data_IF_797624199783
#
_entry.id   IF_797624199783
#
_cell.length_a   1.000
_cell.length_b   1.000
_cell.length_c   1.000
_cell.angle_alpha   90.00
_cell.angle_beta   90.00
_cell.angle_gamma   90.00
#
_symmetry.space_group_name_H-M   'P 1'
#
loop_
_entity.id
_entity.type
_entity.pdbx_description
1 polymer ?
#
# COMPACT_ATOMS: atom_id res chain seq x y z
N UNK A 1 -45.52 -14.41 40.28
CA UNK A 1 -44.53 -12.93 40.88
C UNK A 1 -42.97 -13.40 39.73
N UNK A 2 -42.86 -13.02 38.61
CA UNK A 2 -41.27 -13.32 37.91
C UNK A 2 -40.55 -12.52 38.29
N UNK A 3 -39.18 -12.67 38.85
CA UNK A 3 -37.77 -12.15 39.30
C UNK A 3 -37.57 -11.22 37.75
N UNK A 4 -36.95 -10.07 37.86
CA UNK A 4 -36.24 -9.57 36.99
C UNK A 4 -35.03 -9.94 36.76
N UNK A 5 -33.94 -10.10 35.53
CA UNK A 5 -32.80 -10.03 35.57
C UNK A 5 -31.78 -8.65 36.19
N UNK A 6 -31.41 -9.17 36.69
CA UNK A 6 -30.39 -7.57 37.51
C UNK A 6 -29.39 -7.26 35.59
N UNK A 7 -29.65 -6.11 35.05
CA UNK A 7 -28.54 -5.58 34.70
C UNK A 7 -27.32 -5.25 35.07
N UNK A 8 -26.59 -6.08 34.61
CA UNK A 8 -24.97 -5.89 35.12
C UNK A 8 -24.53 -4.49 33.77
N UNK A 9 -24.03 -3.50 34.41
CA UNK A 9 -23.51 -2.66 33.44
C UNK A 9 -21.95 -2.88 33.71
N UNK A 10 -21.73 -3.45 31.98
CA UNK A 10 -20.35 -3.54 32.00
C UNK A 10 -20.01 -2.17 31.42
N UNK A 11 -19.77 -1.17 32.62
CA UNK A 11 -18.64 -0.12 32.04
C UNK A 11 -17.62 -0.13 31.23
N UNK A 12 -17.69 0.05 29.83
CA UNK A 12 -16.45 0.25 29.09
C UNK A 12 -14.99 0.49 29.31
N UNK A 13 -14.35 -0.05 30.14
CA UNK A 13 -12.86 0.28 30.26
C UNK A 13 -12.17 -1.06 28.99
N UNK A 14 -11.93 -0.31 28.08
CA UNK A 14 -10.93 -1.04 27.10
C UNK A 14 -10.44 -2.09 28.05
N UNK A 15 -9.83 -3.36 27.24
CA UNK A 15 -9.02 -4.00 27.97
C UNK A 15 -7.88 -3.75 27.27
N UNK A 16 -6.94 -3.34 27.73
CA UNK A 16 -5.67 -2.39 27.86
C UNK A 16 -4.55 -4.01 27.57
N UNK A 17 -4.77 -4.42 25.95
CA UNK A 17 -3.75 -5.30 25.35
C UNK A 17 -2.58 -5.18 26.73
N UNK A 18 -1.75 -6.42 27.26
CA UNK A 18 -0.63 -6.17 27.91
C UNK A 18 0.47 -6.26 26.73
N UNK A 19 0.94 -4.72 26.78
CA UNK A 19 1.95 -4.48 26.51
C UNK A 19 3.33 -5.67 26.37
N UNK A 20 3.78 -6.28 24.80
CA UNK A 20 4.42 -7.40 24.94
C UNK A 20 6.11 -6.76 24.60
N UNK A 21 6.97 -7.15 25.43
CA UNK A 21 8.38 -6.57 25.55
C UNK A 21 8.97 -7.58 24.93
N UNK A 22 9.95 -7.15 24.08
CA UNK A 22 10.94 -7.42 23.23
C UNK A 22 11.43 -8.49 24.32
N UNK A 23 11.93 -9.76 24.16
CA UNK A 23 12.89 -10.64 25.26
C UNK A 23 14.38 -10.88 24.78
N UNK A 24 14.77 -10.82 23.22
CA UNK A 24 16.04 -10.68 23.01
C UNK A 24 16.76 -9.16 22.64
N UNK A 25 16.55 -8.12 23.97
CA UNK A 25 17.13 -6.97 23.46
C UNK A 25 18.31 -6.82 23.72
N UNK A 26 19.23 -7.77 23.99
CA UNK A 26 20.46 -8.08 24.80
C UNK A 26 21.54 -7.74 23.58
N UNK A 27 21.78 -7.06 23.24
CA UNK A 27 23.41 -7.35 22.21
C UNK A 27 22.45 -6.12 20.76
N UNK A 28 21.04 -6.22 20.97
CA UNK A 28 20.49 -5.58 19.49
C UNK A 28 20.93 -4.07 19.60
N UNK A 29 21.10 -3.35 18.16
CA UNK A 29 20.74 -1.86 18.13
C UNK A 29 19.58 -1.59 18.88
N UNK A 30 19.59 -0.26 19.05
CA UNK A 30 18.41 0.02 20.19
C UNK A 30 17.29 0.93 19.14
N UNK A 31 17.70 1.51 17.92
CA UNK A 31 16.78 1.58 16.58
C UNK A 31 16.19 -0.12 16.67
N UNK A 32 16.78 -1.18 15.63
CA UNK A 32 15.87 -2.42 15.92
C UNK A 32 14.96 -3.35 16.90
N UNK A 33 15.49 -2.84 18.38
CA UNK A 33 14.49 -2.98 19.71
C UNK A 33 13.26 -2.22 19.71
N UNK A 34 13.69 -0.83 19.65
CA UNK A 34 12.33 -0.06 19.37
C UNK A 34 11.45 -0.55 18.41
N UNK A 35 11.89 -0.78 16.86
CA UNK A 35 10.84 -1.30 16.18
C UNK A 35 10.19 -2.94 16.23
N UNK A 36 11.45 -3.89 16.90
CA UNK A 36 10.72 -4.75 17.24
C UNK A 36 9.20 -4.55 17.49
N UNK A 37 10.12 -3.88 18.82
CA UNK A 37 8.93 -3.40 20.65
C UNK A 37 7.59 -2.94 19.61
N UNK A 38 7.96 -2.31 18.81
CA UNK A 38 6.79 -1.55 18.00
C UNK A 38 5.65 -2.41 17.24
N UNK A 39 6.04 -3.39 16.07
CA UNK A 39 5.88 -4.60 16.03
C UNK A 39 4.89 -5.38 16.63
N UNK A 40 5.57 -6.05 17.87
CA UNK A 40 5.08 -6.70 18.59
C UNK A 40 3.56 -6.12 19.12
N UNK A 41 3.37 -5.07 19.29
CA UNK A 41 2.60 -4.24 19.71
C UNK A 41 1.52 -3.56 18.91
N UNK A 42 1.59 -3.83 17.25
CA UNK A 42 0.97 -3.06 16.98
C UNK A 42 -0.24 -4.20 16.67
N UNK A 43 -1.33 -3.24 16.44
CA UNK A 43 -2.64 -4.32 16.34
C UNK A 43 -2.89 -4.44 15.14
N UNK A 44 -2.55 -3.75 13.89
CA UNK A 44 -2.19 -4.26 12.05
C UNK A 44 -1.96 -5.15 11.95
N UNK A 45 -0.42 -5.44 12.47
CA UNK A 45 0.20 -6.37 12.59
C UNK A 45 -0.52 -8.03 12.99
N UNK A 46 -0.86 -7.68 14.37
CA UNK A 46 -1.93 -9.05 14.82
C UNK A 46 -2.88 -9.18 13.61
N UNK A 47 -3.35 -8.24 13.39
CA UNK A 47 -4.44 -8.61 12.86
C UNK A 47 -4.53 -9.03 11.21
N UNK A 48 -3.28 -8.61 11.02
CA UNK A 48 -2.72 -9.13 9.40
C UNK A 48 -2.35 -10.83 9.19
N UNK A 49 -1.61 -10.98 10.74
CA UNK A 49 -1.43 -12.60 10.72
C UNK A 49 -2.87 -13.70 11.16
N UNK A 50 -3.48 -13.17 11.70
CA UNK A 50 -4.96 -13.44 12.11
C UNK A 50 -5.66 -13.35 10.68
N UNK A 51 -5.87 -12.94 9.67
CA UNK A 51 -6.37 -12.55 8.08
C UNK A 51 -5.30 -13.32 6.98
N UNK A 52 -4.54 -13.56 7.65
CA UNK A 52 -3.66 -14.10 6.52
C UNK A 52 -2.61 -13.17 5.67
N UNK A 53 -3.08 -12.05 5.82
CA UNK A 53 -1.79 -10.80 5.33
C UNK A 53 -0.62 -11.09 5.24
N UNK A 54 0.53 -11.02 4.57
CA UNK A 54 1.62 -10.79 4.48
C UNK A 54 2.13 -9.87 5.35
N UNK A 55 1.55 -8.74 5.71
CA UNK A 55 1.89 -7.58 6.48
C UNK A 55 0.69 -6.00 6.57
N UNK A 56 1.19 -5.55 7.57
CA UNK A 56 -0.06 -4.69 8.27
C UNK A 56 -0.38 -3.02 7.01
N UNK A 57 0.54 -3.34 5.94
CA UNK A 57 0.35 -2.33 4.80
C UNK A 57 -1.16 -3.48 3.22
N UNK A 58 -1.37 -4.09 4.15
CA UNK A 58 -2.79 -4.49 3.23
C UNK A 58 -3.38 -3.70 3.96
N UNK A 59 -3.88 -3.16 5.08
CA UNK A 59 -4.73 -2.46 5.17
C UNK A 59 -5.12 -1.27 4.68
N UNK A 60 -3.81 -0.60 4.59
CA UNK A 60 -3.61 0.49 3.88
C UNK A 60 -4.59 0.80 2.73
N UNK A 61 -4.11 -0.08 1.32
CA UNK A 61 -4.55 -0.71 0.44
C UNK A 61 -6.46 -0.47 0.53
N UNK A 62 -6.91 -1.32 1.42
CA UNK A 62 -7.73 -2.05 1.73
C UNK A 62 -8.68 -0.49 2.10
N UNK A 63 -8.28 0.45 3.36
CA UNK A 63 -8.87 1.74 3.48
C UNK A 63 -9.22 2.56 2.74
N UNK A 64 -8.35 2.64 1.85
CA UNK A 64 -8.04 3.70 0.66
C UNK A 64 -8.81 3.10 -0.50
N UNK A 65 -8.92 2.21 -0.65
CA UNK A 65 -10.33 1.53 -1.90
C UNK A 65 -11.41 1.16 -1.31
N UNK A 66 -11.59 1.23 -0.50
CA UNK A 66 -12.88 1.03 0.06
C UNK A 66 -13.60 2.39 0.38
N UNK A 67 -12.88 3.53 0.37
CA UNK A 67 -13.22 5.09 0.63
C UNK A 67 -13.17 5.43 -1.07
N UNK A 68 -12.35 5.31 -2.06
CA UNK A 68 -12.37 5.64 -2.86
C UNK A 68 -12.95 4.72 -3.86
N UNK A 69 -12.97 3.80 -4.28
CA UNK A 69 -13.26 2.41 -5.02
C UNK A 69 -12.50 2.43 -6.68
N UNK A 70 -11.05 2.61 -6.50
CA UNK A 70 -10.47 2.39 -7.54
C UNK A 70 -9.82 0.61 -8.22
N UNK A 71 -10.22 -0.36 -7.06
CA UNK A 71 -10.41 -1.35 -7.36
C UNK A 71 -11.48 -2.10 -8.24
N UNK A 72 -12.05 -2.61 -9.38
CA UNK A 72 -13.09 -3.27 -9.45
C UNK A 72 -13.16 -4.02 -10.33
N UNK A 73 -14.08 -5.17 -10.17
CA UNK A 73 -14.16 -6.17 -11.05
C UNK A 73 -13.31 -5.84 -12.86
N UNK A 74 -12.78 -6.73 -13.28
CA UNK A 74 -12.01 -6.56 -14.71
C UNK A 74 -10.98 -5.67 -14.56
N UNK A 75 -10.71 -4.72 -13.50
CA UNK A 75 -9.37 -3.83 -14.08
C UNK A 75 -7.96 -4.28 -13.92
N UNK A 76 -7.25 -3.92 -14.54
CA UNK A 76 -5.77 -3.94 -14.84
C UNK A 76 -4.64 -3.14 -13.97
N UNK A 77 -4.32 -4.07 -13.15
CA UNK A 77 -3.65 -3.58 -11.76
C UNK A 77 -2.13 -3.34 -12.03
N UNK A 78 -1.27 -2.48 -12.18
CA UNK A 78 0.27 -2.91 -11.59
C UNK A 78 0.19 -2.07 -10.10
N UNK A 79 1.50 -3.13 -9.47
CA UNK A 79 1.79 -2.61 -7.72
C UNK A 79 3.27 -2.63 -8.13
N UNK A 80 3.92 -1.21 -7.84
CA UNK A 80 5.09 -1.08 -8.03
C UNK A 80 5.50 -1.45 -6.48
N UNK A 81 6.69 -2.10 -5.98
CA UNK A 81 7.30 -2.26 -4.84
C UNK A 81 6.26 -3.10 -4.00
N UNK A 82 5.83 -4.00 -4.82
CA UNK A 82 4.57 -4.67 -3.97
C UNK A 82 4.93 -5.98 -2.99
N UNK A 83 6.54 -5.82 -2.92
CA UNK A 83 7.21 -6.78 -1.42
C UNK A 83 6.40 -6.79 -0.43
N UNK A 84 5.97 -7.44 0.51
CA UNK A 84 5.48 -8.58 0.27
C UNK A 84 4.71 -9.28 0.03
N UNK A 85 3.84 -8.42 -0.82
CA UNK A 85 2.50 -8.58 -1.64
C UNK A 85 1.32 -8.32 -1.04
N UNK A 86 1.32 -7.79 0.44
CA UNK A 86 0.16 -7.36 1.10
C UNK A 86 -1.18 -6.90 0.19
N UNK A 87 -0.58 -5.72 -0.09
CA UNK A 87 -1.50 -5.21 -1.38
C UNK A 87 -2.07 -5.95 -2.56
N UNK A 88 -1.23 -6.58 -3.35
CA UNK A 88 -1.82 -7.57 -4.35
C UNK A 88 -2.68 -8.73 -3.49
N UNK A 89 -2.52 -9.23 -2.22
CA UNK A 89 -3.68 -10.10 -1.76
C UNK A 89 -5.13 -9.04 -1.47
N UNK A 90 -5.05 -8.27 -1.16
CA UNK A 90 -6.17 -6.93 -1.30
C UNK A 90 -6.74 -6.82 -2.87
N UNK A 91 -6.21 -6.70 -3.57
CA UNK A 91 -6.67 -6.42 -5.00
C UNK A 91 -7.27 -7.61 -5.66
N UNK A 92 -6.64 -9.12 -5.70
CA UNK A 92 -6.93 -10.23 -6.11
C UNK A 92 -8.56 -10.58 -6.01
N UNK A 93 -9.09 -10.28 -4.74
CA UNK A 93 -10.79 -10.85 -4.85
C UNK A 93 -11.59 -9.50 -5.12
N UNK A 94 -10.69 -7.79 -4.93
CA UNK A 94 -11.43 -7.13 -5.72
C UNK A 94 -11.70 -7.17 -7.13
N UNK A 95 -10.16 -7.32 -7.70
CA UNK A 95 -10.76 -7.53 -9.16
C UNK A 95 -10.88 -8.56 -9.95
N UNK A 96 -11.30 -9.62 -9.02
CA UNK A 96 -11.64 -10.92 -9.22
C UNK A 96 -10.53 -11.39 -9.89
N UNK A 97 -9.77 -11.48 -9.42
CA UNK A 97 -8.26 -12.23 -10.35
C UNK A 97 -8.47 -13.36 -10.75
N UNK A 98 -9.03 -14.01 -9.90
CA UNK A 98 -9.29 -15.65 -9.98
C UNK A 98 -10.75 -15.81 -10.46
N UNK A 99 -11.23 -15.34 -10.80
CA UNK A 99 -13.04 -15.51 -11.43
C UNK A 99 -13.42 -16.22 -10.42
N UNK A 100 -13.44 -16.03 -9.42
CA UNK A 100 -14.02 -16.91 -8.05
C UNK A 100 -15.60 -15.85 -8.15
N UNK A 101 -16.57 -14.78 -8.68
CA UNK A 101 -17.40 -14.16 -8.48
C UNK A 101 -17.94 -14.22 -10.18
N UNK A 102 -18.93 -14.38 -10.63
CA UNK A 102 -19.27 -13.16 -11.78
C UNK A 102 -18.80 -12.28 -12.25
N UNK A 103 -18.65 -12.29 -13.08
CA UNK A 103 -18.29 -10.75 -14.20
C UNK A 103 -16.55 -10.82 -14.69
N UNK A 104 -16.22 -9.81 -14.70
CA UNK A 104 -14.83 -9.45 -15.78
C UNK A 104 -13.92 -9.76 -15.00
N UNK A 105 -13.32 -10.82 -15.83
CA UNK A 105 -11.37 -10.94 -14.36
C UNK A 105 -10.59 -9.87 -14.66
N UNK A 106 -10.09 -9.79 -13.73
CA UNK A 106 -9.02 -8.29 -13.60
C UNK A 106 -7.99 -9.08 -13.67
N UNK A 107 -6.59 -8.28 -13.62
CA UNK A 107 -5.34 -9.04 -14.24
C UNK A 107 -4.29 -8.22 -13.06
N UNK A 108 -3.26 -8.75 -12.22
CA UNK A 108 -2.62 -8.24 -11.56
C UNK A 108 -0.68 -8.19 -11.96
N UNK A 109 -0.48 -7.26 -11.89
CA UNK A 109 1.28 -7.38 -12.38
C UNK A 109 1.72 -6.97 -10.92
N UNK A 110 2.70 -7.79 -10.24
CA UNK A 110 3.76 -7.12 -9.24
C UNK A 110 5.09 -6.82 -9.16
N UNK A 111 5.50 -5.92 -9.24
CA UNK A 111 7.15 -5.44 -9.61
C UNK A 111 7.85 -5.15 -8.10
N UNK A 112 9.20 -6.22 -7.56
CA UNK A 112 9.27 -5.44 -6.73
C UNK A 112 10.93 -6.37 -6.67
N UNK A 113 12.12 -5.06 -6.12
CA UNK A 113 13.45 -5.48 -6.32
C UNK A 113 13.67 -6.68 -5.16
N UNK A 114 12.64 -7.24 -4.26
CA UNK A 114 12.94 -7.94 -3.44
C UNK A 114 12.13 -9.39 -4.16
N UNK A 115 12.54 -10.82 -3.79
CA UNK A 115 11.72 -12.16 -4.48
C UNK A 115 10.57 -11.81 -3.40
N UNK A 116 9.54 -11.77 -3.91
CA UNK A 116 7.87 -12.15 -3.61
C UNK A 116 7.34 -13.80 -3.91
N UNK A 117 7.08 -14.12 -2.65
CA UNK A 117 6.15 -15.41 -2.97
C UNK A 117 5.16 -15.80 -3.91
N UNK A 118 4.76 -16.84 -4.95
CA UNK A 118 3.86 -16.30 -5.34
C UNK A 118 2.42 -16.22 -4.85
N UNK A 119 1.24 -15.37 -5.66
CA UNK A 119 -0.01 -14.86 -5.38
C UNK A 119 -0.97 -15.98 -6.27
N UNK A 120 -2.03 -16.38 -6.17
CA UNK A 120 -2.71 -17.05 -7.38
C UNK A 120 -3.78 -15.94 -7.54
N UNK A 121 -3.61 -15.44 -8.91
CA UNK A 121 -3.85 -14.35 -9.83
C UNK A 121 -3.33 -13.16 -9.83
N UNK A 122 -2.01 -13.42 -9.27
CA UNK A 122 -1.17 -12.57 -9.88
C UNK A 122 0.00 -12.61 -10.78
N UNK A 123 0.66 -12.11 -11.52
CA UNK A 123 2.13 -12.24 -12.18
C UNK A 123 2.74 -11.65 -11.37
N UNK A 124 3.86 -11.63 -11.18
CA UNK A 124 5.24 -11.12 -9.80
C UNK A 124 6.33 -11.23 -10.28
N UNK A 125 7.30 -10.19 -10.52
CA UNK A 125 8.40 -10.28 -11.16
C UNK A 125 8.93 -9.32 -10.11
N UNK A 126 10.84 -9.70 -9.87
CA UNK A 126 11.86 -9.15 -9.58
C UNK A 126 12.54 -8.44 -10.68
N UNK A 127 12.38 -7.03 -10.22
CA UNK A 127 13.09 -6.19 -11.10
C UNK A 127 13.73 -4.67 -10.38
N UNK A 128 14.29 -4.46 -10.19
CA UNK A 128 14.41 -3.07 -9.65
C UNK A 128 13.81 -1.95 -10.68
N UNK A 129 12.86 -1.13 -10.05
CA UNK A 129 12.44 -0.21 -11.31
C UNK A 129 12.86 0.64 -11.79
N UNK A 130 14.31 0.93 -10.63
CA UNK A 130 15.05 2.31 -11.39
C UNK A 130 16.02 1.87 -12.17
N UNK A 131 15.89 0.74 -11.94
CA UNK A 131 17.39 -0.05 -13.55
C UNK A 131 17.12 1.02 -14.85
N UNK A 132 17.39 1.51 -15.76
CA UNK A 132 17.62 1.61 -17.28
C UNK A 132 16.89 0.65 -17.92
N UNK A 133 15.71 1.04 -18.83
CA UNK A 133 14.73 0.04 -19.19
C UNK A 133 13.63 -0.33 -18.17
N UNK A 134 13.60 -0.77 -17.18
CA UNK A 134 12.84 -1.21 -16.32
C UNK A 134 11.58 -1.10 -16.17
N UNK A 135 11.50 0.17 -16.48
CA UNK A 135 9.64 0.51 -17.15
C UNK A 135 9.14 0.29 -18.47
N UNK A 136 10.12 0.08 -19.29
CA UNK A 136 9.72 -0.34 -20.76
C UNK A 136 9.24 -2.60 -20.52
N UNK A 137 9.95 -2.84 -19.97
CA UNK A 137 10.15 -3.99 -19.99
C UNK A 137 8.63 -4.55 -18.54
N UNK A 138 8.41 -3.80 -17.92
CA UNK A 138 7.08 -3.90 -16.77
C UNK A 138 5.79 -3.49 -17.88
N UNK A 139 6.23 -2.59 -18.81
CA UNK A 139 4.96 -2.22 -20.15
C UNK A 139 5.12 -3.47 -20.93
N UNK A 140 6.16 -4.42 -21.29
CA UNK A 140 6.02 -5.30 -21.92
C UNK A 140 5.07 -6.43 -21.14
N UNK A 141 5.49 -6.50 -19.99
CA UNK A 141 4.42 -7.81 -19.31
C UNK A 141 3.40 -7.22 -19.23
N UNK A 142 2.78 -5.78 -18.76
CA UNK A 142 1.45 -5.50 -18.63
C UNK A 142 0.78 -5.96 -19.96
N UNK A 143 1.41 -5.77 -21.41
CA UNK A 143 0.93 -6.23 -22.46
C UNK A 143 -0.52 -5.24 -22.93
N UNK A 144 -0.35 -3.80 -22.34
CA UNK A 144 -1.54 -2.94 -22.87
C UNK A 144 -1.66 -1.82 -21.00
N UNK A 145 -2.80 -1.10 -21.60
CA UNK A 145 -2.98 -0.13 -20.68
C UNK A 145 -3.60 -0.98 -19.45
N UNK A 146 -3.21 -0.16 -18.95
CA UNK A 146 -3.86 -0.10 -17.14
C UNK A 146 -5.02 -0.11 -16.23
N UNK A 147 -5.30 0.26 -15.57
CA UNK A 147 -6.80 0.99 -15.03
C UNK A 147 -6.57 1.66 -13.69
N UNK A 148 -5.41 1.10 -12.88
CA UNK A 148 -4.67 1.62 -11.86
C UNK A 148 -3.52 0.82 -11.90
N UNK A 149 -2.32 2.34 -11.23
CA UNK A 149 -1.11 1.58 -11.07
C UNK A 149 -1.18 2.39 -9.44
N UNK A 150 -0.54 1.47 -8.74
CA UNK A 150 -0.43 1.48 -7.51
C UNK A 150 1.54 1.47 -7.03
N UNK A 151 1.59 2.22 -6.12
CA UNK A 151 3.27 2.18 -5.59
C UNK A 151 3.59 2.56 -4.20
N UNK A 152 3.73 1.35 -3.40
CA UNK A 152 4.27 1.31 -1.77
C UNK A 152 5.57 1.40 -1.85
N UNK A 153 6.20 1.67 -2.89
CA UNK A 153 8.11 1.50 -2.97
C UNK A 153 8.94 2.89 -2.11
N UNK A 154 9.68 2.09 -1.55
CA UNK A 154 10.70 2.99 -0.11
C UNK A 154 11.44 2.78 -0.56
N UNK A 155 12.42 3.66 -0.12
CA UNK A 155 13.95 3.45 -0.19
C UNK A 155 14.61 3.18 1.22
N UNK A 156 15.45 2.66 1.26
CA UNK A 156 15.92 1.70 2.54
C UNK A 156 16.64 2.89 3.65
N UNK A 157 16.46 3.18 4.40
CA UNK A 157 16.70 4.56 5.52
C UNK A 157 18.32 4.53 5.67
N UNK A 158 18.18 5.70 5.15
CA UNK A 158 20.15 5.80 5.37
C UNK A 158 20.09 6.68 6.73
N UNK A 159 19.05 6.64 7.72
CA UNK A 159 19.55 7.74 8.45
C UNK A 159 19.26 9.10 8.73
N UNK A 160 19.78 9.55 7.31
CA UNK A 160 19.48 11.51 7.00
C UNK A 160 18.09 11.64 6.63
N UNK A 161 17.18 12.37 7.33
CA UNK A 161 15.67 12.83 7.03
C UNK A 161 15.76 13.08 5.69
N UNK A 162 16.40 14.37 5.16
CA UNK A 162 16.19 14.55 4.11
C UNK A 162 16.75 14.12 2.38
N UNK A 163 17.79 13.17 2.71
CA UNK A 163 18.17 12.23 1.67
C UNK A 163 16.89 11.12 1.53
N UNK A 164 16.54 10.46 2.86
CA UNK A 164 15.02 9.45 2.58
C UNK A 164 14.10 10.18 2.00
N UNK A 165 14.05 10.94 2.37
CA UNK A 165 12.96 12.24 1.54
C UNK A 165 13.07 12.49 0.24
N UNK A 166 13.92 12.58 -0.22
CA UNK A 166 14.50 12.83 -1.74
C UNK A 166 14.11 11.78 -2.02
N UNK A 167 14.63 10.82 -1.85
CA UNK A 167 14.70 8.94 -2.56
C UNK A 167 13.20 8.84 -2.55
N UNK A 168 12.55 9.09 -1.95
CA UNK A 168 11.00 8.73 -2.10
C UNK A 168 10.77 9.05 -2.77
N UNK A 169 10.31 10.54 -3.08
CA UNK A 169 9.77 11.49 -3.70
C UNK A 169 10.54 11.07 -5.40
N UNK A 170 11.72 11.09 -5.55
CA UNK A 170 12.26 9.92 -6.80
C UNK A 170 11.70 8.92 -7.30
N UNK A 171 11.55 8.26 -6.15
CA UNK A 171 10.55 6.54 -6.78
C UNK A 171 9.33 6.93 -6.87
N UNK A 172 8.53 8.15 -6.40
CA UNK A 172 6.92 8.31 -6.43
C UNK A 172 6.72 9.15 -7.99
N UNK A 173 8.31 9.81 -7.89
CA UNK A 173 8.19 10.71 -9.55
C UNK A 173 8.27 9.59 -10.95
N UNK A 174 9.17 8.50 -10.50
CA UNK A 174 9.50 7.35 -11.47
C UNK A 174 7.76 6.74 -11.50
N UNK A 175 7.31 6.33 -10.26
CA UNK A 175 5.89 5.35 -10.65
C UNK A 175 4.74 6.70 -11.68
N UNK A 176 5.01 8.10 -11.12
CA UNK A 176 3.80 8.79 -11.85
C UNK A 176 4.19 8.90 -13.07
N UNK A 177 5.52 8.98 -13.42
CA UNK A 177 5.82 9.01 -15.17
C UNK A 177 5.41 7.94 -15.84
N UNK A 178 5.73 6.63 -15.25
CA UNK A 178 5.09 5.36 -15.82
C UNK A 178 3.72 5.09 -16.01
N UNK A 179 3.10 5.72 -14.31
CA UNK A 179 1.21 5.91 -14.82
C UNK A 179 0.25 6.37 -15.93
N UNK A 180 1.63 7.91 -16.35
CA UNK A 180 0.98 8.47 -17.61
C UNK A 180 1.41 7.96 -18.79
N UNK A 181 2.53 7.01 -18.77
CA UNK A 181 2.50 6.31 -20.02
C UNK A 181 1.65 5.22 -20.39
N UNK A 182 1.33 4.16 -18.94
CA UNK A 182 0.60 3.20 -19.05
C UNK A 182 -1.01 3.20 -18.93
N UNK A 183 -1.37 4.05 -18.15
CA UNK A 183 -2.69 4.52 -17.57
C UNK A 183 -3.63 4.46 -19.05
N UNK A 184 -5.19 3.88 -18.49
CA UNK A 184 -6.00 4.53 -19.85
C UNK A 184 -6.90 6.11 -19.06
N UNK A 185 -7.50 6.80 -20.12
CA UNK A 185 -8.50 7.46 -19.83
C UNK A 185 -9.32 7.00 -18.53
N UNK A 186 -9.56 7.67 -17.45
CA UNK A 186 -10.19 7.70 -16.36
C UNK A 186 -9.41 6.85 -15.34
N UNK A 187 -8.41 6.19 -15.60
CA UNK A 187 -7.53 5.95 -14.61
C UNK A 187 -7.05 6.42 -13.66
N UNK A 188 -6.35 5.23 -12.66
CA UNK A 188 -6.07 5.63 -11.29
C UNK A 188 -4.48 5.67 -10.90
N UNK A 189 -3.92 6.93 -9.98
CA UNK A 189 -2.82 6.31 -9.48
C UNK A 189 -2.81 6.48 -8.28
N UNK A 190 -2.54 5.90 -7.52
CA UNK A 190 -1.99 5.26 -5.95
C UNK A 190 -0.59 5.31 -5.49
N UNK A 191 -0.10 6.29 -4.43
CA UNK A 191 1.29 6.15 -4.18
C UNK A 191 1.33 6.69 -3.05
N UNK A 192 2.83 6.16 -2.25
CA UNK A 192 3.17 6.60 -1.49
C UNK A 192 3.78 7.38 -1.03
N UNK A 193 3.77 8.84 0.04
CA UNK A 193 4.45 9.90 -0.03
C UNK A 193 4.47 10.02 1.15
N UNK A 194 5.67 10.84 1.60
CA UNK A 194 6.49 11.83 2.80
C UNK A 194 5.64 12.83 2.45
N UNK A 195 5.25 13.45 3.90
CA UNK A 195 4.75 14.66 4.18
C UNK A 195 6.13 15.38 4.41
N UNK A 196 6.56 16.49 3.62
CA UNK A 196 7.78 17.56 3.80
C UNK A 196 8.48 18.67 3.11
N UNK A 197 7.41 18.99 2.10
CA UNK A 197 7.52 19.99 1.18
C UNK A 197 7.83 19.60 -0.06
N UNK A 198 8.40 18.70 -0.45
CA UNK A 198 9.00 18.09 -2.00
C UNK A 198 7.47 17.73 -2.65
N UNK A 199 6.58 17.37 -1.98
CA UNK A 199 5.03 17.04 -2.66
C UNK A 199 4.68 18.52 -3.27
N UNK A 200 4.61 19.50 -3.25
CA UNK A 200 4.28 20.60 -3.85
C UNK A 200 4.44 20.52 -5.42
N UNK A 201 5.45 20.17 -6.12
CA UNK A 201 6.13 19.76 -7.68
C UNK A 201 5.48 18.38 -7.84
N UNK A 202 5.04 17.21 -7.23
CA UNK A 202 5.08 16.19 -7.87
C UNK A 202 3.13 16.56 -7.57
N UNK A 203 2.25 16.86 -6.82
CA UNK A 203 1.04 17.24 -6.73
C UNK A 203 0.62 18.14 -8.06
N UNK A 204 1.68 19.34 -8.46
CA UNK A 204 1.23 20.15 -9.52
C UNK A 204 1.30 19.23 -10.46
N UNK A 205 2.18 18.56 -11.21
CA UNK A 205 2.33 17.46 -12.07
C UNK A 205 1.13 16.53 -11.88
N UNK A 206 0.54 15.94 -11.10
CA UNK A 206 -0.78 15.30 -11.16
C UNK A 206 -1.79 16.06 -11.43
N UNK A 207 -2.35 17.17 -10.99
CA UNK A 207 -3.28 18.08 -10.97
C UNK A 207 -3.02 18.38 -12.37
N UNK A 208 -2.18 18.41 -13.28
CA UNK A 208 -2.07 18.58 -14.99
C UNK A 208 -2.72 17.33 -15.83
N UNK A 209 -2.59 16.60 -14.72
CA UNK A 209 -2.82 14.65 -15.84
C UNK A 209 -3.75 14.53 -15.34
N UNK A 210 -4.68 14.25 -14.14
CA UNK A 210 -5.41 13.83 -13.31
C UNK A 210 -6.70 15.12 -12.86
N UNK A 211 -8.21 14.51 -13.03
CA UNK A 211 -8.97 15.37 -12.62
C UNK A 211 -9.13 16.18 -11.32
N UNK A 212 -8.53 14.72 -10.80
CA UNK A 212 -9.08 14.81 -8.86
C UNK A 212 -7.49 14.36 -8.31
N UNK A 213 -7.14 15.43 -7.00
CA UNK A 213 -5.42 14.47 -6.45
C UNK A 213 -5.78 14.92 -5.41
N UNK A 214 -5.63 13.79 -4.55
CA UNK A 214 -5.74 13.71 -3.23
C UNK A 214 -4.54 13.22 -1.64
N UNK A 215 -4.55 14.04 -1.08
CA UNK A 215 -3.21 12.98 -0.31
C UNK A 215 -4.38 12.75 1.15
N UNK A 216 -3.93 11.48 1.09
CA UNK A 216 -4.61 11.08 2.46
C UNK A 216 -3.71 10.09 3.08
N UNK A 217 -3.99 9.90 4.82
CA UNK A 217 -3.50 9.14 5.77
C UNK A 217 -4.84 8.25 6.00
N UNK A 218 -4.42 6.99 5.51
CA UNK A 218 -5.54 5.77 5.83
C UNK A 218 -5.33 5.25 7.47
N UNK A 219 -6.53 5.15 8.46
CA UNK A 219 -6.42 4.86 9.48
C UNK A 219 -5.36 4.14 10.81
N UNK A 220 -5.05 3.16 9.24
CA UNK A 220 -4.16 1.88 9.54
C UNK A 220 -2.67 2.40 9.38
N UNK A 221 -2.38 4.08 8.98
CA UNK A 221 -0.79 4.60 8.55
C UNK A 221 -1.01 4.55 10.46
N UNK A 222 0.25 4.69 10.98
CA UNK A 222 0.67 4.85 12.77
C UNK A 222 0.79 6.57 12.40
N UNK A 223 0.52 6.67 13.34
CA UNK A 223 -0.06 8.31 14.10
C UNK A 223 1.22 9.04 14.08
N UNK A 224 2.11 8.59 14.38
CA UNK A 224 3.80 9.04 14.02
C UNK A 224 4.43 9.01 12.98
N UNK A 225 3.80 8.52 11.85
CA UNK A 225 5.01 8.60 10.51
C UNK A 225 3.77 9.52 9.58
N UNK A 226 4.75 10.14 9.16
CA UNK A 226 4.99 11.07 8.04
C UNK A 226 4.36 10.74 6.72
N UNK A 227 4.21 9.39 6.66
CA UNK A 227 3.47 8.62 5.48
C UNK A 227 2.11 9.13 4.93
N UNK A 228 2.08 9.02 3.82
CA UNK A 228 0.55 9.75 3.51
C UNK A 228 0.46 8.74 2.15
N UNK A 229 -0.45 8.90 1.57
CA UNK A 229 -0.92 8.56 0.06
C UNK A 229 -1.40 9.45 -0.52
N UNK A 230 -0.72 10.02 -1.91
CA UNK A 230 -1.24 10.28 -3.22
C UNK A 230 -2.26 9.21 -3.67
N UNK A 231 -3.71 10.19 -4.05
CA UNK A 231 -4.83 9.28 -4.79
C UNK A 231 -5.15 10.83 -5.88
N UNK A 232 -4.42 10.12 -7.47
CA UNK A 232 -4.80 10.80 -8.52
C UNK A 232 -5.54 9.72 -9.37
N UNK A 233 -7.05 10.57 -9.41
CA UNK A 233 -8.03 9.60 -10.16
C UNK A 233 -8.52 10.73 -10.99
N UNK A 234 -9.05 9.82 -12.43
CA UNK A 234 -9.35 10.22 -13.85
C UNK A 234 -8.74 10.81 -14.72
N UNK A 235 -7.33 9.88 -14.94
CA UNK A 235 -6.33 10.45 -16.19
C UNK A 235 -6.67 11.11 -17.38
N UNK A 236 -6.21 11.67 -17.67
CA UNK A 236 -6.40 12.77 -19.05
C UNK A 236 -6.12 12.77 -20.59
N UNK A 237 -4.97 11.91 -20.01
CA UNK A 237 -3.92 11.32 -21.09
C UNK A 237 -3.00 12.46 -21.14
#
# INVERSE_FOLDING_TARGET
MAKKPDGKNTSGRGQRELKVKVKTARGRRSSSTRWLQRQLNDPYVKRAQAEGYRGRAAFKIMELDDKFGFLAPGARVVDLGCAPGGWLQVAVPRVNAIGEKPGPIGTLLGVDLQVVEPIVGCEIHQLDFMDDGADDQVKEWLGGKADVVMSDMAASSSGHKQTDHLRIISLCEAAAYFAFDVLEDGGTFVAKVLAGGAEGELQKLLKQKFTKVLNVKPPSSRSDSSEKFVIAAGFRG
#
